data_IF_892649333586
#
_entry.id   IF_892649333586
#
_cell.length_a   1.000
_cell.length_b   1.000
_cell.length_c   1.000
_cell.angle_alpha   90.00
_cell.angle_beta   90.00
_cell.angle_gamma   90.00
#
_symmetry.space_group_name_H-M   'P 1'
#
loop_
_entity.id
_entity.type
_entity.pdbx_description
1 polymer ?
#
# COMPACT_ATOMS: atom_id res chain seq x y z
N UNK A 1 7.08 -20.40 10.46
CA UNK A 1 6.22 -19.09 10.11
C UNK A 1 7.57 -18.56 9.92
N UNK A 2 7.34 -17.92 8.73
CA UNK A 2 8.63 -17.28 8.07
C UNK A 2 8.37 -15.92 7.52
N UNK A 3 8.63 -14.93 7.74
CA UNK A 3 8.25 -13.60 7.33
C UNK A 3 9.20 -12.78 6.62
N UNK A 4 8.67 -12.07 5.58
CA UNK A 4 9.59 -11.04 5.08
C UNK A 4 8.65 -9.53 4.90
N UNK A 5 9.66 -8.75 4.45
CA UNK A 5 8.77 -7.39 5.16
C UNK A 5 9.41 -6.06 3.56
N UNK A 6 8.77 -5.66 2.91
CA UNK A 6 9.17 -4.79 2.04
C UNK A 6 8.21 -3.54 2.36
N UNK A 7 9.03 -2.56 2.09
CA UNK A 7 8.05 -0.99 2.08
C UNK A 7 8.26 -0.77 0.73
N UNK A 8 6.70 0.22 0.56
CA UNK A 8 6.73 0.77 -0.27
C UNK A 8 7.02 2.96 0.05
N UNK A 9 7.32 3.24 -0.07
CA UNK A 9 7.65 4.57 0.34
C UNK A 9 6.77 5.84 -0.31
N UNK A 10 6.87 7.10 -0.31
CA UNK A 10 6.32 8.01 -0.89
C UNK A 10 4.86 8.39 -0.45
N UNK A 11 4.38 7.79 0.19
CA UNK A 11 2.99 8.29 0.48
C UNK A 11 2.49 9.67 1.41
N UNK A 12 4.07 9.73 2.42
CA UNK A 12 3.59 11.03 2.85
C UNK A 12 3.57 12.25 2.84
N UNK A 13 2.73 12.65 1.56
CA UNK A 13 2.81 14.16 1.05
C UNK A 13 1.45 14.49 2.44
N UNK A 14 1.34 15.80 2.01
CA UNK A 14 0.78 16.53 2.95
C UNK A 14 -0.17 17.83 1.72
N UNK A 15 0.13 17.89 0.33
CA UNK A 15 -0.27 18.61 -0.93
C UNK A 15 -0.10 17.55 -1.82
N UNK A 16 -1.11 17.74 -2.94
CA UNK A 16 -0.84 17.52 -4.42
C UNK A 16 -1.34 15.85 -4.50
N UNK A 17 -2.06 14.95 -3.41
CA UNK A 17 -1.98 13.98 -3.30
C UNK A 17 -2.27 12.45 -4.09
N UNK A 18 -3.16 13.15 -5.02
CA UNK A 18 -3.50 12.72 -6.37
C UNK A 18 -2.72 11.67 -6.99
N UNK A 19 -1.68 12.64 -7.90
CA UNK A 19 -1.29 11.88 -9.02
C UNK A 19 -0.18 11.07 -7.91
N UNK A 20 0.48 11.42 -6.94
CA UNK A 20 1.49 10.81 -6.26
C UNK A 20 1.23 9.36 -5.80
N UNK A 21 -0.49 9.38 -5.35
CA UNK A 21 -0.89 8.23 -5.26
C UNK A 21 -1.20 7.46 -5.43
N UNK A 22 -1.95 7.54 -7.26
CA UNK A 22 -1.98 6.71 -8.05
C UNK A 22 -1.18 6.39 -8.59
N UNK A 23 0.00 6.95 -8.97
CA UNK A 23 1.36 6.39 -9.03
C UNK A 23 2.16 4.97 -8.43
N UNK A 24 2.14 5.66 -7.22
CA UNK A 24 2.28 4.89 -5.66
C UNK A 24 1.09 2.93 -5.66
N UNK A 25 0.14 3.50 -5.78
CA UNK A 25 -0.86 2.34 -6.19
C UNK A 25 -0.63 1.63 -7.13
N UNK A 26 -0.42 2.15 -8.74
CA UNK A 26 0.30 1.23 -9.54
C UNK A 26 0.86 0.85 -9.41
N UNK A 27 2.10 1.29 -8.99
CA UNK A 27 3.66 0.42 -8.86
C UNK A 27 3.15 -0.91 -7.07
N UNK A 28 2.42 -0.30 -6.55
CA UNK A 28 2.12 -1.25 -5.28
C UNK A 28 1.08 -3.03 -6.19
N UNK A 29 0.14 -2.24 -6.84
CA UNK A 29 -0.53 -3.22 -7.71
C UNK A 29 0.04 -4.30 -8.41
N UNK A 30 1.07 -3.48 -9.67
CA UNK A 30 1.93 -4.12 -10.36
C UNK A 30 3.05 -5.25 -9.24
N UNK A 31 3.52 -5.05 -8.51
CA UNK A 31 4.36 -5.68 -7.63
C UNK A 31 3.51 -6.91 -7.02
N UNK A 32 2.31 -6.15 -6.35
CA UNK A 32 1.89 -7.93 -6.31
C UNK A 32 1.02 -8.71 -6.81
N UNK A 33 0.55 -8.35 -7.87
CA UNK A 33 0.85 -8.77 -9.00
C UNK A 33 1.66 -9.89 -9.85
N UNK A 34 2.52 -9.30 -9.68
CA UNK A 34 3.87 -10.04 -10.58
C UNK A 34 4.43 -11.16 -9.12
N UNK A 35 4.46 -10.84 -8.01
CA UNK A 35 4.51 -11.82 -7.01
C UNK A 35 3.91 -12.88 -6.87
N UNK A 36 2.55 -12.98 -7.13
CA UNK A 36 1.32 -13.39 -7.03
C UNK A 36 1.35 -14.62 -8.00
N UNK A 37 1.74 -13.94 -9.21
CA UNK A 37 2.25 -14.72 -10.94
C UNK A 37 3.45 -15.59 -10.32
N UNK A 38 3.71 -15.24 -9.89
CA UNK A 38 5.60 -16.03 -9.26
C UNK A 38 4.96 -17.02 -8.36
N UNK A 39 4.44 -16.96 -7.30
CA UNK A 39 4.00 -17.91 -6.69
C UNK A 39 3.31 -19.30 -7.14
N UNK A 40 1.87 -18.71 -7.99
CA UNK A 40 1.47 -19.62 -9.40
C UNK A 40 2.63 -20.44 -9.94
N UNK A 41 3.45 -19.84 -10.47
CA UNK A 41 4.14 -20.40 -11.53
C UNK A 41 5.03 -21.52 -10.78
N UNK A 42 5.20 -21.36 -9.32
CA UNK A 42 6.19 -22.30 -8.92
C UNK A 42 4.82 -23.13 -7.75
N UNK A 43 4.14 -23.00 -7.98
CA UNK A 43 2.96 -24.06 -7.13
C UNK A 43 2.60 -23.88 -5.69
N UNK A 44 2.91 -22.47 -5.31
CA UNK A 44 3.27 -21.75 -4.16
C UNK A 44 1.90 -20.71 -3.55
N UNK A 45 1.35 -20.42 -4.10
CA UNK A 45 0.41 -19.59 -4.28
C UNK A 45 -0.48 -19.85 -2.75
N UNK A 46 -0.83 -21.19 -2.53
CA UNK A 46 -1.95 -21.31 -1.23
C UNK A 46 -0.73 -21.57 -0.02
N UNK A 47 0.36 -21.28 -0.30
CA UNK A 47 1.14 -21.26 0.83
C UNK A 47 1.99 -19.88 1.71
N UNK A 48 1.19 -19.02 1.05
CA UNK A 48 1.72 -17.57 1.28
C UNK A 48 0.43 -16.80 1.57
N UNK A 49 0.28 -15.89 2.62
CA UNK A 49 -0.32 -14.84 2.52
C UNK A 49 0.18 -13.67 2.67
N UNK A 50 -0.59 -12.79 1.79
CA UNK A 50 0.38 -11.29 1.37
C UNK A 50 -0.83 -10.24 2.14
N UNK A 51 -0.13 -9.67 3.32
CA UNK A 51 -1.00 -8.29 4.02
C UNK A 51 -0.38 -7.13 3.41
N UNK A 52 -0.89 -6.15 3.18
CA UNK A 52 -0.80 -4.76 3.04
C UNK A 52 -1.48 -4.20 4.01
N UNK A 53 -0.75 -3.12 4.36
CA UNK A 53 -0.69 -2.31 5.40
C UNK A 53 -0.07 -1.11 5.44
N UNK A 54 -0.72 0.43 6.15
CA UNK A 54 -0.19 1.75 6.35
C UNK A 54 0.00 2.16 7.33
N UNK A 55 1.05 2.88 8.19
CA UNK A 55 1.35 3.43 9.41
C UNK A 55 0.43 4.68 9.83
N UNK A 56 -0.23 5.31 8.95
CA UNK A 56 -1.25 6.04 9.04
C UNK A 56 -1.82 6.15 7.60
N UNK A 57 -3.24 6.51 8.60
CA UNK A 57 -4.76 6.85 6.93
C UNK A 57 -4.57 8.71 7.27
N UNK A 58 -5.61 8.81 5.99
CA UNK A 58 -5.56 10.36 5.75
C UNK A 58 -6.94 10.91 6.31
N UNK A 59 -7.14 12.52 7.03
CA UNK A 59 -8.17 12.65 7.01
C UNK A 59 -8.87 13.24 6.32
N UNK A 60 -10.42 13.29 6.54
CA UNK A 60 -11.42 13.89 5.64
C UNK A 60 -11.35 15.32 5.76
N UNK A 61 -11.08 16.10 6.46
CA UNK A 61 -10.70 17.65 6.38
C UNK A 61 -9.68 18.12 5.91
N UNK A 62 -9.90 19.10 5.19
CA UNK A 62 -8.70 19.77 3.82
C UNK A 62 -8.05 20.65 5.10
N UNK A 63 -6.10 19.84 5.33
CA UNK A 63 -5.22 21.15 6.00
C UNK A 63 -5.31 22.90 5.04
N UNK A 64 -4.15 23.45 5.87
CA UNK A 64 -4.29 24.85 5.18
C UNK A 64 -3.45 24.66 3.98
N UNK A 65 -3.09 23.92 3.68
CA UNK A 65 -2.08 23.71 1.84
C UNK A 65 -3.07 23.01 1.10
N UNK A 66 -4.58 22.92 1.15
CA UNK A 66 -5.00 22.21 0.65
C UNK A 66 -4.74 20.72 0.00
N UNK A 67 -4.22 19.83 1.17
CA UNK A 67 -4.25 18.88 1.11
C UNK A 67 -4.53 17.73 2.34
N UNK A 68 -4.23 17.32 2.66
CA UNK A 68 -5.17 16.57 3.98
C UNK A 68 -3.75 15.60 4.96
N UNK A 69 -4.09 15.71 6.55
CA UNK A 69 -2.83 15.21 7.63
C UNK A 69 -2.68 13.98 7.76
N UNK A 70 -2.23 13.75 8.17
CA UNK A 70 -2.28 12.12 9.25
C UNK A 70 -3.60 11.50 9.73
N UNK A 71 -4.35 10.49 9.35
CA UNK A 71 -5.34 10.09 10.39
C UNK A 71 -5.02 8.64 10.89
N UNK A 72 -5.63 8.41 11.80
CA UNK A 72 -5.23 7.18 12.76
C UNK A 72 -6.04 6.01 12.61
N UNK A 73 -6.94 6.24 11.32
CA UNK A 73 -7.93 4.78 11.12
C UNK A 73 -7.47 4.20 9.70
N UNK A 74 -6.60 3.21 9.78
CA UNK A 74 -5.91 2.89 8.52
C UNK A 74 -6.97 1.48 8.42
N UNK A 75 -6.47 0.97 7.56
CA UNK A 75 -7.01 -0.16 7.03
C UNK A 75 -5.76 -1.74 6.20
N UNK A 76 -6.27 -2.34 6.23
CA UNK A 76 -5.01 -3.59 6.25
C UNK A 76 -5.65 -4.77 5.35
N UNK A 77 -5.17 -4.76 4.02
CA UNK A 77 -5.94 -6.07 3.42
C UNK A 77 -5.10 -7.24 3.79
N UNK A 78 -5.35 -8.35 3.46
CA UNK A 78 -4.74 -9.67 3.55
C UNK A 78 -5.64 -10.26 2.62
N UNK A 79 -4.54 -11.14 1.71
CA UNK A 79 -5.07 -12.03 0.21
C UNK A 79 -4.30 -12.99 0.21
#
# INVERSE_FOLDING_TARGET
MRVGHVTLGGFDTHTNQSDTHDDLMTALDGGISAFYADLEAHGKADDVIVLTWSEFARRVEENANGGTDHGAANLMFAV
#
